data_IF_403242105957
#
_entry.id   IF_403242105957
#
_cell.length_a   1.000
_cell.length_b   1.000
_cell.length_c   1.000
_cell.angle_alpha   90.00
_cell.angle_beta   90.00
_cell.angle_gamma   90.00
#
_symmetry.space_group_name_H-M   'P 1'
#
loop_
_entity.id
_entity.type
_entity.pdbx_description
1 polymer ?
#
# COMPACT_ATOMS: atom_id res chain seq x y z
N UNK A 1 47.29 15.57 10.90
CA UNK A 1 48.21 14.34 10.78
C UNK A 1 48.99 14.00 9.70
N UNK A 2 49.81 13.31 9.83
CA UNK A 2 50.53 13.20 8.50
C UNK A 2 50.61 12.62 7.53
N UNK A 3 50.87 13.32 6.20
CA UNK A 3 50.72 13.28 5.18
C UNK A 3 52.38 13.02 4.53
N UNK A 4 52.25 11.75 3.46
CA UNK A 4 53.68 10.89 3.44
C UNK A 4 53.60 11.15 2.40
N UNK A 5 55.22 11.19 1.70
CA UNK A 5 55.36 11.05 0.44
C UNK A 5 55.76 9.97 -0.18
N UNK A 6 55.24 8.97 -1.72
CA UNK A 6 56.01 7.99 -1.87
C UNK A 6 57.28 8.30 -2.37
N UNK A 7 57.60 7.61 -2.00
CA UNK A 7 59.46 7.69 -2.53
C UNK A 7 59.63 7.55 -4.03
N UNK A 8 59.10 6.55 -4.18
CA UNK A 8 59.04 5.76 -5.74
C UNK A 8 58.79 6.89 -6.98
N UNK A 9 57.27 7.60 -6.56
CA UNK A 9 56.82 8.62 -7.53
C UNK A 9 56.60 10.09 -7.39
N UNK A 10 57.39 10.23 -6.07
CA UNK A 10 57.30 11.65 -5.70
C UNK A 10 56.22 12.40 -5.25
N UNK A 11 55.08 11.00 -5.30
CA UNK A 11 53.91 12.21 -4.97
C UNK A 11 53.45 11.82 -3.46
N UNK A 12 52.55 12.66 -3.26
CA UNK A 12 51.94 12.73 -1.78
C UNK A 12 50.33 11.85 -1.80
N UNK A 13 50.65 11.31 -0.43
CA UNK A 13 49.20 10.15 -0.53
C UNK A 13 48.72 10.53 1.48
N UNK A 14 47.46 10.59 1.54
CA UNK A 14 47.55 10.18 2.78
C UNK A 14 46.81 9.08 3.33
N UNK A 15 46.77 8.32 4.90
CA UNK A 15 46.66 7.57 5.55
C UNK A 15 46.02 8.05 7.10
N UNK A 16 44.16 7.30 7.06
CA UNK A 16 43.86 7.86 8.23
C UNK A 16 43.22 6.44 8.79
N UNK A 17 42.77 6.35 10.17
CA UNK A 17 42.05 5.74 10.55
C UNK A 17 40.33 6.28 10.79
N UNK A 18 39.56 5.62 10.73
CA UNK A 18 37.85 6.02 11.01
C UNK A 18 37.29 4.80 11.30
N UNK A 19 36.15 5.07 12.11
CA UNK A 19 35.12 4.27 12.73
C UNK A 19 34.11 4.22 11.68
N UNK A 20 33.91 2.94 10.93
CA UNK A 20 33.30 3.03 9.75
C UNK A 20 31.22 2.57 10.98
N UNK A 21 30.24 2.43 10.35
CA UNK A 21 28.88 2.52 10.39
C UNK A 21 29.07 1.21 11.40
N UNK A 22 29.64 -0.23 11.60
CA UNK A 22 29.62 -0.92 12.10
C UNK A 22 30.14 -0.64 13.52
N UNK A 23 30.99 0.48 13.56
CA UNK A 23 31.55 1.03 14.89
C UNK A 23 33.23 0.27 15.13
N UNK A 24 33.42 -0.89 13.63
CA UNK A 24 34.83 -0.96 13.56
C UNK A 24 35.82 -0.20 12.88
N UNK A 25 37.05 -0.18 13.40
CA UNK A 25 38.22 0.77 13.33
C UNK A 25 38.71 0.28 11.52
N UNK A 26 38.72 1.11 10.66
CA UNK A 26 39.21 1.16 9.51
C UNK A 26 39.96 2.16 9.22
N UNK A 27 40.88 1.02 7.66
CA UNK A 27 42.28 2.74 7.44
C UNK A 27 42.06 2.71 5.90
N UNK A 28 41.83 3.79 5.99
CA UNK A 28 41.88 4.46 4.68
C UNK A 28 42.67 5.48 4.07
N UNK A 29 43.42 4.98 2.52
CA UNK A 29 44.56 5.68 2.23
C UNK A 29 44.36 6.21 0.69
N UNK A 30 44.34 7.13 0.15
CA UNK A 30 44.71 7.63 -1.05
C UNK A 30 45.51 8.66 -1.63
N UNK A 31 46.25 7.75 -2.81
CA UNK A 31 47.73 8.04 -3.47
C UNK A 31 47.55 9.01 -4.81
N UNK A 32 48.38 9.89 -4.91
CA UNK A 32 48.98 10.39 -6.19
C UNK A 32 48.40 11.79 -6.57
N UNK A 33 48.24 12.06 -5.35
CA UNK A 33 48.62 13.76 -5.25
C UNK A 33 49.46 14.84 -5.18
N UNK A 34 49.64 15.29 -6.32
CA UNK A 34 50.77 16.62 -6.84
C UNK A 34 51.25 17.30 -5.39
N UNK A 35 50.43 17.46 -4.87
CA UNK A 35 51.15 18.55 -3.71
C UNK A 35 50.58 17.59 -2.41
N UNK A 36 51.22 18.31 -0.93
CA UNK A 36 51.04 18.01 0.04
C UNK A 36 49.84 18.63 0.42
N UNK A 37 49.61 19.98 0.42
CA UNK A 37 48.55 20.26 0.78
C UNK A 37 46.78 19.76 0.18
N UNK A 38 46.77 19.03 -1.23
CA UNK A 38 45.99 18.61 -1.73
C UNK A 38 45.10 17.04 -1.06
N UNK A 39 46.26 16.45 -0.53
CA UNK A 39 46.23 15.01 0.14
C UNK A 39 45.63 15.64 1.62
N UNK A 40 46.07 16.80 2.55
CA UNK A 40 45.76 17.13 3.44
C UNK A 40 44.70 17.65 3.58
N UNK A 41 44.18 18.23 2.35
CA UNK A 41 42.75 18.86 1.82
C UNK A 41 41.76 17.62 1.50
N UNK A 42 42.08 16.74 1.06
CA UNK A 42 41.32 15.30 0.84
C UNK A 42 40.85 14.62 2.13
N UNK A 43 42.49 14.75 2.99
CA UNK A 43 42.25 13.82 4.60
C UNK A 43 40.99 14.22 5.00
N UNK A 44 41.18 15.88 5.17
CA UNK A 44 40.28 16.45 6.02
C UNK A 44 39.29 16.48 5.69
N UNK A 45 38.92 16.41 4.11
CA UNK A 45 37.43 16.11 3.57
C UNK A 45 36.84 15.06 3.58
N UNK A 46 37.61 14.00 3.70
CA UNK A 46 37.18 12.48 4.11
C UNK A 46 36.67 12.73 5.38
N UNK A 47 38.17 13.22 6.51
CA UNK A 47 37.22 12.70 7.88
C UNK A 47 36.38 13.36 7.94
N UNK A 48 36.17 14.98 7.85
CA UNK A 48 34.30 15.58 7.56
C UNK A 48 33.31 14.66 6.89
N UNK A 49 33.35 14.09 6.15
CA UNK A 49 32.58 13.39 5.40
C UNK A 49 32.27 12.50 7.08
N UNK A 50 33.09 11.91 7.30
CA UNK A 50 32.57 10.82 8.53
C UNK A 50 32.52 11.21 9.83
N UNK A 51 32.65 12.04 9.94
CA UNK A 51 31.74 13.49 11.22
C UNK A 51 30.19 13.47 11.14
N UNK A 52 29.88 13.04 9.55
CA UNK A 52 28.38 13.33 9.31
C UNK A 52 27.53 12.31 8.79
N UNK A 53 28.21 11.26 8.21
CA UNK A 53 27.21 10.43 7.39
C UNK A 53 28.13 8.94 7.22
N UNK A 54 27.15 8.10 7.61
CA UNK A 54 27.88 7.01 7.71
C UNK A 54 28.11 6.46 6.30
N UNK A 55 29.52 5.71 6.12
CA UNK A 55 30.26 5.23 4.81
C UNK A 55 29.25 3.82 4.01
N UNK A 56 28.49 3.69 4.42
CA UNK A 56 27.14 3.16 4.23
C UNK A 56 26.93 2.99 3.04
N UNK A 57 26.80 1.83 1.94
CA UNK A 57 26.00 1.91 0.84
C UNK A 57 24.54 2.01 1.01
N UNK A 58 23.72 2.69 -0.38
CA UNK A 58 22.40 2.59 -0.21
C UNK A 58 21.66 1.03 -0.03
N UNK A 59 22.51 -0.06 -0.54
CA UNK A 59 22.10 -1.42 -0.43
C UNK A 59 22.22 -1.74 1.06
N UNK A 60 23.34 -1.80 1.96
CA UNK A 60 23.41 -2.07 2.80
C UNK A 60 22.07 -1.35 3.81
N UNK A 61 21.86 -0.04 3.73
CA UNK A 61 21.08 0.49 4.28
C UNK A 61 19.08 0.38 4.34
N UNK A 62 19.27 -0.44 2.65
CA UNK A 62 18.25 -0.86 2.35
C UNK A 62 18.08 -2.68 3.59
N UNK A 63 18.73 -3.29 3.66
CA UNK A 63 19.06 -4.71 4.40
C UNK A 63 18.30 -4.41 5.62
N UNK A 64 19.17 -3.12 6.18
CA UNK A 64 18.85 -3.02 7.49
C UNK A 64 17.33 -2.45 7.71
N UNK A 65 17.06 -1.14 6.63
CA UNK A 65 15.56 -1.05 6.98
C UNK A 65 14.94 -1.84 7.00
N UNK A 66 14.72 -3.43 5.77
CA UNK A 66 13.65 -4.05 5.72
C UNK A 66 13.75 -5.20 6.86
N UNK A 67 15.14 -5.12 6.81
CA UNK A 67 15.22 -6.33 8.64
C UNK A 67 14.39 -5.83 9.77
N UNK A 68 14.42 -4.35 9.74
CA UNK A 68 13.79 -3.51 11.16
C UNK A 68 12.09 -3.22 10.73
N UNK A 69 11.82 -3.19 9.69
CA UNK A 69 10.10 -3.47 8.82
C UNK A 69 9.59 -4.68 9.17
N UNK A 70 10.91 -5.74 9.02
CA UNK A 70 10.26 -7.17 9.28
C UNK A 70 10.15 -7.37 10.85
N UNK A 71 10.85 -6.79 11.57
CA UNK A 71 10.92 -7.45 12.80
C UNK A 71 8.97 -6.26 13.63
N UNK A 72 8.66 -5.78 12.74
CA UNK A 72 7.78 -4.33 13.85
C UNK A 72 6.43 -4.22 12.24
N UNK A 73 6.21 -4.82 11.60
CA UNK A 73 5.22 -4.53 10.70
C UNK A 73 4.47 -5.97 10.21
N UNK A 74 3.33 -6.12 10.05
CA UNK A 74 2.87 -7.26 8.98
C UNK A 74 3.25 -7.59 8.13
N UNK A 75 3.87 -8.63 7.73
CA UNK A 75 4.55 -9.28 6.76
C UNK A 75 3.76 -8.91 5.45
N UNK A 76 2.24 -8.83 5.22
CA UNK A 76 1.95 -8.34 3.62
C UNK A 76 2.41 -6.71 3.84
N UNK A 77 2.87 -5.81 4.59
CA UNK A 77 3.22 -4.96 4.18
C UNK A 77 4.65 -4.44 3.73
N UNK A 78 5.34 -5.67 4.37
CA UNK A 78 6.73 -5.87 4.43
C UNK A 78 6.73 -6.14 3.18
N UNK A 79 5.97 -7.12 2.42
CA UNK A 79 6.22 -7.22 1.34
C UNK A 79 5.71 -6.20 -0.16
N UNK A 80 4.60 -5.55 0.21
CA UNK A 80 4.47 -4.36 -0.17
C UNK A 80 5.78 -3.13 -0.50
N UNK A 81 6.52 -3.03 0.57
CA UNK A 81 7.41 -2.43 1.10
C UNK A 81 8.51 -2.80 0.17
N UNK A 82 8.90 -4.33 0.27
CA UNK A 82 10.04 -4.51 -0.43
C UNK A 82 9.70 -4.31 -1.98
N UNK A 83 8.82 -4.42 -2.52
CA UNK A 83 8.54 -4.58 -4.03
C UNK A 83 8.81 -3.35 -4.26
N UNK A 84 8.62 -2.58 -3.70
CA UNK A 84 8.69 -1.12 -4.32
C UNK A 84 9.82 -0.81 -3.99
N UNK A 85 11.15 -1.10 -3.27
CA UNK A 85 12.72 -0.36 -3.30
C UNK A 85 12.55 -1.72 -4.52
N UNK A 86 12.76 -2.97 -4.60
CA UNK A 86 13.52 -3.83 -5.57
C UNK A 86 13.30 -3.17 -6.93
N UNK A 87 12.07 -2.81 -7.31
CA UNK A 87 10.98 -2.48 -8.89
C UNK A 87 11.59 -0.60 -8.70
N UNK A 88 11.70 -0.16 -8.07
CA UNK A 88 11.65 1.51 -8.44
C UNK A 88 12.49 2.31 -7.51
N UNK A 89 13.56 2.14 -6.51
CA UNK A 89 14.27 2.49 -5.91
C UNK A 89 15.46 1.82 -6.32
N UNK A 90 15.98 0.64 -5.58
CA UNK A 90 16.96 0.23 -5.65
C UNK A 90 17.70 0.51 -6.79
N UNK A 91 16.90 0.14 -8.16
CA UNK A 91 17.70 0.04 -9.41
C UNK A 91 18.71 1.25 -9.54
N UNK A 92 17.88 2.38 -8.83
CA UNK A 92 18.81 3.75 -9.50
C UNK A 92 19.69 4.59 -8.31
N UNK A 93 19.50 3.80 -6.96
CA UNK A 93 20.30 3.80 -5.55
C UNK A 93 21.42 3.38 -5.27
N UNK A 94 21.07 1.87 -5.85
CA UNK A 94 22.14 0.90 -5.25
C UNK A 94 23.61 1.46 -5.60
N UNK A 95 23.84 2.37 -7.04
CA UNK A 95 24.76 2.57 -7.28
C UNK A 95 25.67 3.70 -6.28
N UNK A 96 24.76 3.87 -5.39
CA UNK A 96 25.32 5.13 -4.88
C UNK A 96 26.23 3.94 -3.19
N UNK A 97 27.65 3.91 -3.49
CA UNK A 97 28.66 2.76 -2.27
C UNK A 97 28.84 4.02 -0.63
N UNK A 98 28.10 4.91 -0.71
CA UNK A 98 27.86 6.32 0.13
C UNK A 98 26.36 6.84 -0.07
N UNK A 99 25.81 6.88 0.98
CA UNK A 99 24.57 7.25 1.23
C UNK A 99 24.38 9.02 1.45
N UNK A 100 25.85 9.14 2.10
CA UNK A 100 26.41 10.86 2.56
C UNK A 100 26.16 11.43 0.73
N UNK A 101 26.88 10.47 -0.15
CA UNK A 101 27.09 11.63 -1.09
C UNK A 101 25.61 11.29 -2.74
N UNK A 102 24.45 10.68 -1.85
CA UNK A 102 23.33 11.11 -2.54
C UNK A 102 22.53 12.95 -2.45
N UNK A 103 22.31 13.85 -3.63
CA UNK A 103 21.98 14.78 -3.51
C UNK A 103 20.51 15.18 -3.76
N UNK A 104 20.02 16.08 -3.30
CA UNK A 104 18.34 16.57 -3.81
C UNK A 104 18.13 16.38 -5.28
N UNK A 105 19.58 16.54 -6.14
CA UNK A 105 19.53 16.30 -7.34
C UNK A 105 19.58 15.16 -8.07
N UNK A 106 20.03 14.27 -7.13
CA UNK A 106 20.30 13.34 -7.60
C UNK A 106 18.50 12.06 -7.81
N UNK A 107 17.69 12.74 -6.73
CA UNK A 107 16.47 12.71 -6.28
C UNK A 107 15.48 13.14 -7.29
N UNK A 108 15.78 14.38 -7.55
CA UNK A 108 15.12 15.10 -8.73
C UNK A 108 14.91 14.45 -9.88
N UNK A 109 16.44 13.83 -10.45
CA UNK A 109 16.66 13.19 -11.40
C UNK A 109 15.81 11.77 -11.35
N UNK A 110 15.90 11.07 -10.27
CA UNK A 110 14.95 9.51 -10.34
C UNK A 110 13.31 9.80 -10.35
N UNK A 111 13.16 10.95 -9.66
CA UNK A 111 11.77 11.38 -9.54
C UNK A 111 11.23 11.68 -10.70
N UNK A 112 12.01 12.52 -11.68
CA UNK A 112 11.55 12.55 -13.56
C UNK A 112 11.36 11.43 -13.96
N UNK A 113 12.50 10.66 -13.93
CA UNK A 113 12.39 9.16 -14.17
C UNK A 113 10.95 8.10 -13.36
N UNK A 114 10.38 8.53 -12.44
CA UNK A 114 9.17 8.17 -12.04
C UNK A 114 8.30 8.42 -12.81
N UNK A 115 8.16 9.82 -13.12
CA UNK A 115 6.52 10.30 -13.42
C UNK A 115 6.27 9.89 -15.44
N UNK A 116 7.59 9.29 -15.73
CA UNK A 116 7.74 8.72 -16.76
C UNK A 116 6.78 7.31 -16.87
N UNK A 117 7.32 6.86 -16.30
CA UNK A 117 6.89 5.21 -15.81
C UNK A 117 5.31 5.03 -14.90
N UNK A 118 5.28 5.85 -14.39
CA UNK A 118 4.13 5.99 -13.27
C UNK A 118 3.13 7.05 -13.02
N UNK A 119 1.97 5.99 -12.55
CA UNK A 119 0.86 7.18 -12.29
C UNK A 119 1.27 8.38 -11.04
N UNK A 120 0.98 9.19 -10.95
CA UNK A 120 1.16 10.28 -9.81
C UNK A 120 0.90 9.99 -8.66
N UNK A 121 -0.39 8.91 -8.20
CA UNK A 121 -0.34 8.77 -6.84
C UNK A 121 0.30 7.33 -6.29
N UNK A 122 1.08 6.56 -7.34
CA UNK A 122 1.63 5.57 -7.03
C UNK A 122 3.08 6.27 -7.57
N UNK A 123 3.59 7.32 -7.97
CA UNK A 123 5.11 8.12 -7.67
C UNK A 123 5.16 8.75 -6.63
N UNK A 124 4.00 9.24 -5.81
CA UNK A 124 4.09 9.37 -4.02
C UNK A 124 4.11 8.79 -3.56
N UNK A 125 3.82 7.01 -3.88
CA UNK A 125 3.79 6.35 -2.97
C UNK A 125 5.18 5.90 -2.48
N UNK A 126 5.77 5.69 -4.04
CA UNK A 126 7.09 5.60 -3.79
C UNK A 126 8.15 6.40 -3.49
N UNK A 127 7.94 7.70 -3.66
CA UNK A 127 8.89 8.67 -3.07
C UNK A 127 8.38 8.67 -1.68
N UNK A 128 7.18 8.46 -1.00
CA UNK A 128 7.01 8.10 0.62
C UNK A 128 8.52 7.03 1.06
N UNK A 129 8.15 6.34 0.37
CA UNK A 129 9.22 5.22 0.93
C UNK A 129 10.89 5.70 0.77
N UNK A 130 10.68 6.68 -0.39
CA UNK A 130 12.75 6.76 -0.18
C UNK A 130 12.32 7.93 1.14
N UNK A 131 11.69 8.50 1.25
CA UNK A 131 11.82 9.28 2.33
C UNK A 131 11.51 8.91 3.54
N UNK A 132 11.39 7.37 3.72
CA UNK A 132 10.62 6.79 5.18
C UNK A 132 12.47 6.00 5.18
N UNK A 133 13.41 5.96 4.37
CA UNK A 133 14.52 4.78 4.37
C UNK A 133 15.56 6.17 4.84
N UNK A 134 15.75 6.91 3.94
CA UNK A 134 16.31 8.37 4.49
C UNK A 134 16.50 9.22 5.84
N UNK A 135 14.69 9.13 6.18
CA UNK A 135 14.71 9.51 8.02
C UNK A 135 14.72 8.08 8.75
N UNK A 136 15.17 6.91 8.85
CA UNK A 136 15.69 5.87 9.28
C UNK A 136 17.08 6.34 8.86
N UNK A 137 17.83 6.60 8.45
CA UNK A 137 18.85 6.98 8.38
C UNK A 137 19.97 7.85 9.32
N UNK A 138 18.88 9.12 8.94
CA UNK A 138 19.12 10.10 9.63
C UNK A 138 18.89 10.18 11.29
N UNK A 139 17.86 9.20 11.50
CA UNK A 139 17.42 8.23 13.00
C UNK A 139 18.44 7.91 13.56
N UNK A 140 19.11 6.58 12.79
CA UNK A 140 19.78 5.57 13.65
C UNK A 140 21.21 5.61 13.41
N UNK A 141 21.69 5.84 12.21
CA UNK A 141 22.75 5.71 11.17
C UNK A 141 23.41 7.35 10.59
N UNK A 142 23.02 8.61 11.59
CA UNK A 142 23.97 9.88 11.29
C UNK A 142 23.78 10.63 10.19
N UNK A 143 23.17 10.10 9.44
CA UNK A 143 22.94 10.47 8.25
C UNK A 143 22.12 12.35 8.63
N UNK A 144 22.83 13.32 8.33
CA UNK A 144 22.69 14.34 8.61
C UNK A 144 21.56 15.37 8.57
N UNK A 145 20.76 14.91 7.31
CA UNK A 145 19.40 15.34 6.50
C UNK A 145 18.93 14.28 5.60
N UNK A 146 17.75 14.56 5.73
CA UNK A 146 16.97 13.43 4.77
C UNK A 146 16.42 14.24 3.35
N UNK A 147 17.76 13.69 2.41
CA UNK A 147 17.43 14.56 1.12
C UNK A 147 16.47 13.71 0.17
N UNK A 148 15.52 13.39 0.31
CA UNK A 148 14.33 13.14 -0.21
C UNK A 148 13.25 14.21 0.46
N UNK A 149 13.07 14.52 1.60
CA UNK A 149 12.50 15.84 2.48
C UNK A 149 12.77 17.01 1.29
N UNK A 150 14.05 16.89 0.95
CA UNK A 150 14.63 18.52 0.50
C UNK A 150 14.41 18.48 -0.86
N UNK A 151 14.25 17.33 -1.64
CA UNK A 151 13.95 17.50 -2.96
C UNK A 151 12.97 17.55 -3.39
N UNK A 152 11.65 17.53 -2.15
CA UNK A 152 10.55 18.05 -1.81
C UNK A 152 9.56 16.46 -2.48
N UNK A 153 8.22 16.60 -2.14
CA UNK A 153 7.36 15.19 -2.76
C UNK A 153 6.97 15.75 -4.50
N UNK A 154 6.47 14.21 -4.97
CA UNK A 154 6.22 14.77 -6.33
C UNK A 154 4.86 13.66 -6.13
N UNK A 155 4.21 14.04 -7.28
CA UNK A 155 2.69 13.06 -7.59
C UNK A 155 1.19 13.86 -6.76
N UNK A 156 0.09 12.66 -7.23
CA UNK A 156 -0.92 13.71 -6.52
C UNK A 156 -1.46 12.34 -5.03
N UNK A 157 -1.97 13.66 -4.11
CA UNK A 157 -2.34 12.85 -3.01
C UNK A 157 -3.82 11.73 -3.29
N UNK A 158 -4.81 11.98 -4.35
CA UNK A 158 -5.86 11.64 -3.91
C UNK A 158 -6.12 10.70 -5.69
N UNK A 159 -6.17 9.64 -6.48
CA UNK A 159 -6.74 9.35 -7.56
C UNK A 159 -8.07 10.26 -7.97
N UNK A 160 -8.36 10.33 -8.92
CA UNK A 160 -9.77 10.91 -9.76
C UNK A 160 -10.57 9.98 -8.66
N UNK A 161 -12.10 10.64 -8.80
CA UNK A 161 -13.38 10.10 -8.35
C UNK A 161 -13.18 8.72 -8.29
N UNK A 162 -14.07 7.78 -7.38
CA UNK A 162 -13.66 6.25 -7.25
C UNK A 162 -14.95 5.77 -8.50
N UNK A 163 -14.30 4.68 -9.15
CA UNK A 163 -15.29 4.08 -10.41
C UNK A 163 -16.42 3.48 -9.47
N UNK A 164 -17.91 3.33 -9.79
CA UNK A 164 -18.55 2.16 -9.00
C UNK A 164 -19.57 2.20 -10.40
N UNK A 165 -20.64 0.95 -9.36
CA UNK A 165 -21.51 0.88 -10.32
C UNK A 165 -22.82 1.21 -9.74
N UNK A 166 -23.78 1.57 -10.72
CA UNK A 166 -25.42 1.75 -9.90
C UNK A 166 -25.74 0.74 -9.77
N UNK A 167 -27.07 0.12 -9.35
CA UNK A 167 -27.83 -0.72 -9.10
C UNK A 167 -28.01 -1.37 -10.19
N UNK A 168 -28.56 -0.03 -11.43
CA UNK A 168 -28.99 -0.78 -13.04
C UNK A 168 -27.39 -1.50 -13.53
N UNK A 169 -26.49 -0.82 -13.62
CA UNK A 169 -25.18 -1.35 -14.16
C UNK A 169 -24.68 -2.79 -13.70
N UNK A 170 -25.22 -3.12 -11.86
CA UNK A 170 -24.77 -4.24 -11.33
C UNK A 170 -25.72 -5.13 -12.20
N UNK A 171 -26.92 -5.00 -11.68
CA UNK A 171 -28.11 -5.92 -12.45
C UNK A 171 -27.49 -6.42 -13.92
N UNK A 172 -27.48 -5.46 -14.86
CA UNK A 172 -27.05 -6.03 -15.79
C UNK A 172 -25.87 -6.81 -15.97
N UNK A 173 -24.93 -6.23 -15.06
CA UNK A 173 -23.40 -7.13 -15.42
C UNK A 173 -23.84 -8.01 -14.46
N UNK A 174 -24.54 -8.50 -13.62
CA UNK A 174 -24.91 -10.02 -12.80
C UNK A 174 -25.40 -10.45 -13.34
N UNK A 175 -26.09 -10.69 -14.72
CA UNK A 175 -26.63 -11.22 -15.43
C UNK A 175 -25.99 -12.02 -16.57
N UNK A 176 -24.78 -11.88 -17.23
CA UNK A 176 -23.34 -12.38 -17.77
C UNK A 176 -22.53 -13.04 -17.24
N UNK A 177 -22.48 -13.22 -15.46
CA UNK A 177 -21.87 -14.24 -14.72
C UNK A 177 -22.95 -15.45 -14.82
N UNK A 178 -21.83 -16.31 -15.54
CA UNK A 178 -22.78 -17.89 -15.42
C UNK A 178 -22.46 -19.27 -14.19
N UNK A 179 -21.60 -18.91 -13.50
CA UNK A 179 -20.61 -19.38 -12.74
C UNK A 179 -21.36 -19.30 -11.40
N UNK A 180 -22.15 -20.09 -10.82
CA UNK A 180 -22.71 -19.48 -9.81
C UNK A 180 -22.07 -18.89 -8.64
N UNK A 181 -20.74 -19.71 -8.23
CA UNK A 181 -19.92 -19.27 -7.17
C UNK A 181 -19.33 -17.87 -7.63
N UNK A 182 -19.32 -17.60 -8.86
CA UNK A 182 -19.05 -15.94 -9.05
C UNK A 182 -20.00 -15.13 -8.67
N UNK A 183 -21.12 -15.60 -9.34
CA UNK A 183 -22.12 -14.75 -9.01
C UNK A 183 -22.56 -14.68 -7.85
N UNK A 184 -22.14 -15.60 -6.97
CA UNK A 184 -22.95 -15.39 -5.66
C UNK A 184 -21.96 -14.52 -4.37
N UNK A 185 -20.81 -14.84 -5.06
CA UNK A 185 -19.55 -13.98 -4.56
C UNK A 185 -19.35 -12.69 -4.71
N UNK A 186 -20.04 -12.25 -6.26
CA UNK A 186 -20.00 -10.63 -6.74
C UNK A 186 -21.73 -10.27 -6.41
N UNK A 187 -22.37 -10.93 -5.96
CA UNK A 187 -23.69 -10.58 -5.40
C UNK A 187 -23.92 -10.00 -3.55
N UNK A 188 -23.12 -10.87 -3.12
CA UNK A 188 -22.40 -10.63 -1.67
C UNK A 188 -21.77 -9.97 -1.42
N UNK A 189 -20.78 -9.59 -2.29
CA UNK A 189 -19.59 -7.93 -2.14
C UNK A 189 -20.32 -6.34 -2.59
N UNK A 190 -21.35 -6.78 -3.40
CA UNK A 190 -22.33 -5.60 -3.87
C UNK A 190 -22.91 -5.08 -2.48
N UNK A 191 -24.08 -6.41 -2.13
CA UNK A 191 -24.88 -5.91 -0.84
C UNK A 191 -24.49 -5.82 0.28
N UNK A 192 -23.02 -6.43 1.02
CA UNK A 192 -22.82 -6.53 2.04
C UNK A 192 -21.78 -5.48 2.45
N UNK A 193 -20.68 -5.04 1.43
CA UNK A 193 -19.66 -3.74 1.31
C UNK A 193 -18.65 -4.51 1.83
N UNK A 194 -18.66 -5.85 2.04
CA UNK A 194 -17.40 -6.87 2.55
C UNK A 194 -16.09 -6.13 1.40
N UNK A 195 -14.64 -5.84 2.58
CA UNK A 195 -13.65 -6.30 1.97
C UNK A 195 -13.46 -8.11 0.84
N UNK A 196 -12.78 -7.79 -0.23
CA UNK A 196 -12.66 -9.36 -0.95
C UNK A 196 -12.21 -10.19 0.10
N UNK A 197 -10.68 -10.17 0.60
CA UNK A 197 -10.21 -10.89 1.69
C UNK A 197 -11.20 -11.27 2.75
N UNK A 198 -12.25 -10.63 3.30
CA UNK A 198 -12.98 -10.56 4.26
C UNK A 198 -14.42 -11.85 3.68
N UNK A 199 -14.72 -11.80 2.29
CA UNK A 199 -15.56 -12.35 1.75
C UNK A 199 -14.75 -13.63 1.50
N UNK A 200 -13.95 -13.58 0.79
CA UNK A 200 -12.63 -15.14 0.50
C UNK A 200 -12.46 -15.93 2.13
N UNK A 201 -12.56 -15.07 3.24
CA UNK A 201 -12.40 -15.66 4.68
C UNK A 201 -13.62 -16.36 5.12
N UNK A 202 -14.47 -16.05 4.23
CA UNK A 202 -15.95 -16.76 5.09
C UNK A 202 -15.81 -18.12 5.24
N UNK A 203 -16.84 -18.27 6.46
CA UNK A 203 -16.44 -20.06 6.64
C UNK A 203 -18.18 -20.09 7.16
N UNK A 204 -18.46 -21.68 6.46
CA UNK A 204 -20.24 -21.61 7.10
C UNK A 204 -20.66 -21.40 7.99
N UNK A 205 -20.07 -21.27 8.94
CA UNK A 205 -20.02 -20.85 10.67
C UNK A 205 -19.91 -19.40 10.75
N UNK A 206 -20.03 -18.88 9.58
CA UNK A 206 -19.87 -16.73 9.63
C UNK A 206 -21.19 -16.48 9.04
N UNK A 207 -21.95 -17.35 8.35
CA UNK A 207 -23.04 -17.02 7.75
C UNK A 207 -24.52 -17.51 8.11
N UNK A 208 -25.05 -16.88 8.45
CA UNK A 208 -26.73 -17.46 9.26
C UNK A 208 -27.93 -17.23 7.72
N UNK A 209 -28.07 -18.39 7.17
CA UNK A 209 -28.99 -18.01 5.35
C UNK A 209 -30.67 -17.71 6.46
N UNK A 210 -31.00 -18.24 7.87
CA UNK A 210 -32.66 -17.75 8.74
C UNK A 210 -32.45 -16.49 8.29
N UNK A 211 -31.24 -16.04 9.19
CA UNK A 211 -31.24 -14.03 10.05
C UNK A 211 -30.51 -13.41 8.56
N UNK A 212 -29.95 -13.85 7.59
CA UNK A 212 -29.80 -13.29 6.47
C UNK A 212 -28.45 -12.38 6.81
N UNK A 213 -27.73 -13.07 7.77
CA UNK A 213 -26.18 -12.30 8.41
C UNK A 213 -25.38 -12.89 7.84
N UNK A 214 -23.84 -11.65 7.88
CA UNK A 214 -22.87 -12.81 7.91
C UNK A 214 -21.64 -11.70 9.01
N UNK A 215 -21.43 -12.78 9.90
CA UNK A 215 -20.45 -12.37 10.30
C UNK A 215 -18.85 -12.18 10.73
N UNK A 216 -17.95 -10.94 10.10
CA UNK A 216 -16.53 -10.97 9.63
C UNK A 216 -16.06 -10.55 10.55
N UNK A 217 -15.14 -11.72 10.95
CA UNK A 217 -14.01 -12.00 12.20
C UNK A 217 -12.84 -12.39 11.42
N UNK A 218 -12.19 -12.62 10.31
CA UNK A 218 -11.34 -13.19 9.55
C UNK A 218 -11.06 -12.31 8.13
N UNK A 219 -9.62 -12.45 7.79
CA UNK A 219 -9.31 -11.98 6.18
C UNK A 219 -8.83 -12.70 5.77
N UNK A 220 -8.83 -12.85 4.67
CA UNK A 220 -7.43 -13.97 3.84
C UNK A 220 -6.72 -12.31 3.61
N UNK A 221 -4.67 -13.07 4.12
CA UNK A 221 -4.04 -11.97 3.82
C UNK A 221 -3.40 -12.23 3.02
N UNK A 222 -1.98 -11.73 1.64
CA UNK A 222 -1.02 -12.19 0.98
C UNK A 222 0.21 -12.68 1.98
N UNK A 223 0.72 -13.62 2.28
CA UNK A 223 2.41 -13.59 2.90
C UNK A 223 3.08 -13.92 1.43
N UNK A 224 4.25 -14.05 2.21
CA UNK A 224 5.59 -14.92 1.08
C UNK A 224 5.38 -16.19 -0.16
N UNK A 225 4.76 -16.92 1.09
CA UNK A 225 4.51 -18.51 0.51
C UNK A 225 3.20 -18.48 -0.05
N UNK A 226 2.18 -17.66 -0.21
CA UNK A 226 0.91 -17.66 -0.53
C UNK A 226 -0.10 -16.83 -0.07
N UNK A 227 -1.32 -17.30 0.90
CA UNK A 227 -2.18 -17.11 1.31
C UNK A 227 -2.53 -17.38 2.53
N UNK A 228 -3.01 -16.55 3.97
CA UNK A 228 -3.33 -17.27 5.26
C UNK A 228 -4.48 -16.52 5.46
N UNK A 229 -5.40 -17.33 6.22
CA UNK A 229 -6.67 -16.22 7.04
C UNK A 229 -6.05 -15.89 8.39
N UNK A 230 -6.10 -14.39 8.59
CA UNK A 230 -5.93 -13.61 9.93
C UNK A 230 -6.80 -12.97 10.24
N UNK A 231 -6.52 -12.53 11.37
CA UNK A 231 -7.77 -11.59 11.87
C UNK A 231 -7.35 -10.35 11.50
N UNK A 232 -8.79 -9.23 11.54
CA UNK A 232 -8.87 -8.03 10.75
C UNK A 232 -7.64 -7.22 11.10
N UNK A 233 -7.76 -6.23 10.07
CA UNK A 233 -6.33 -5.34 10.77
C UNK A 233 -6.71 -4.78 11.41
N UNK A 234 -8.09 -4.02 12.01
CA UNK A 234 -8.49 -3.12 13.41
C UNK A 234 -9.54 -3.94 13.93
N UNK A 235 -9.96 -3.99 15.07
CA UNK A 235 -11.15 -4.34 15.94
C UNK A 235 -12.45 -3.89 15.38
N UNK A 236 -12.37 -2.72 14.85
CA UNK A 236 -13.93 -2.27 14.20
C UNK A 236 -13.79 -2.80 13.00
N UNK A 237 -13.45 -3.79 12.19
CA UNK A 237 -13.54 -4.07 11.00
C UNK A 237 -14.48 -5.64 11.40
N UNK A 238 -14.13 -6.36 12.96
CA UNK A 238 -15.35 -7.06 13.37
C UNK A 238 -16.74 -6.50 13.45
N UNK A 239 -17.27 -7.16 12.63
CA UNK A 239 -19.02 -6.85 12.66
C UNK A 239 -19.52 -7.74 11.89
N UNK A 240 -21.15 -7.85 12.08
CA UNK A 240 -22.32 -8.27 11.87
C UNK A 240 -22.87 -7.37 10.81
N UNK A 241 -23.10 -8.23 9.38
CA UNK A 241 -23.47 -7.64 8.15
C UNK A 241 -24.92 -8.28 7.92
N UNK A 242 -26.31 -7.95 7.97
CA UNK A 242 -27.38 -7.97 7.14
C UNK A 242 -27.32 -7.99 6.00
N UNK A 243 -27.58 -8.94 5.07
CA UNK A 243 -27.64 -8.67 3.39
C UNK A 243 -29.20 -8.88 2.95
N UNK A 244 -30.11 -8.37 2.17
CA UNK A 244 -31.06 -8.66 1.63
C UNK A 244 -31.45 -10.30 1.38
N UNK A 245 -32.76 -10.04 1.65
CA UNK A 245 -33.13 -11.28 0.66
C UNK A 245 -32.98 -12.24 -0.64
N UNK A 246 -32.65 -11.08 -1.21
CA UNK A 246 -32.03 -11.85 -2.45
C UNK A 246 -30.69 -12.06 -3.00
N UNK A 247 -29.81 -11.35 -1.77
CA UNK A 247 -28.51 -11.97 -1.86
C UNK A 247 -28.12 -12.94 -0.98
N UNK A 248 -28.68 -13.17 -0.33
CA UNK A 248 -29.31 -14.07 0.62
C UNK A 248 -30.01 -15.48 -0.29
N UNK A 249 -30.55 -15.42 -1.13
CA UNK A 249 -31.23 -16.20 -2.00
C UNK A 249 -29.78 -16.71 -2.83
N UNK A 250 -29.54 -16.23 -3.44
CA UNK A 250 -28.03 -16.45 -4.42
C UNK A 250 -26.80 -16.80 -3.65
N UNK A 251 -26.47 -16.45 -2.73
CA UNK A 251 -26.15 -17.15 -1.42
C UNK A 251 -26.38 -19.00 -1.31
N UNK A 252 -27.21 -18.83 -0.70
CA UNK A 252 -27.63 -20.29 -0.54
C UNK A 252 -27.92 -21.46 -1.13
N UNK A 253 -28.19 -21.12 -2.66
CA UNK A 253 -28.53 -21.62 -4.03
C UNK A 253 -27.19 -22.10 -4.32
N UNK A 254 -25.91 -21.42 -4.14
CA UNK A 254 -24.68 -21.69 -4.47
C UNK A 254 -24.14 -22.43 -3.28
N UNK A 255 -24.51 -22.11 -2.34
CA UNK A 255 -24.26 -23.09 -0.55
C UNK A 255 -24.75 -24.89 -0.87
N UNK A 256 -25.96 -24.75 -1.53
CA UNK A 256 -26.80 -26.06 -1.67
C UNK A 256 -26.22 -26.71 -2.89
N UNK A 257 -24.99 -26.22 -3.80
CA UNK A 257 -23.87 -27.08 -4.47
C UNK A 257 -23.07 -27.76 -4.04
N UNK A 258 -22.43 -27.68 -2.87
CA UNK A 258 -21.32 -27.47 -2.13
C UNK A 258 -22.07 -29.12 -1.42
N UNK A 259 -20.82 -29.84 -1.58
CA UNK A 259 -20.81 -30.94 -0.98
C UNK A 259 -20.22 -31.71 0.84
N UNK A 260 -21.51 -31.70 1.22
CA UNK A 260 -21.68 -31.85 3.23
C UNK A 260 -20.97 -30.74 3.64
N UNK A 261 -20.97 -29.63 3.28
CA UNK A 261 -20.45 -28.55 3.73
C UNK A 261 -19.90 -28.42 5.11
N UNK A 262 -19.05 -28.23 5.99
CA UNK A 262 -18.99 -28.28 7.74
C UNK A 262 -18.89 -26.46 7.70
N UNK A 263 -18.98 -26.78 9.27
CA UNK A 263 -19.17 -24.98 10.23
C UNK A 263 -17.61 -24.63 9.52
N UNK A 264 -16.75 -25.36 9.37
CA UNK A 264 -14.90 -24.60 9.35
C UNK A 264 -14.69 -24.46 8.12
N UNK A 265 -15.35 -24.92 6.89
CA UNK A 265 -15.26 -24.88 5.60
C UNK A 265 -15.55 -23.41 4.84
N UNK A 266 -14.27 -23.23 3.47
CA UNK A 266 -14.52 -21.70 3.42
C UNK A 266 -16.20 -22.52 2.37
N UNK A 267 -16.79 -20.77 2.26
CA UNK A 267 -17.79 -20.67 1.48
C UNK A 267 -17.52 -20.84 -0.16
N UNK A 268 -16.44 -20.00 -0.32
CA UNK A 268 -15.80 -19.55 -1.43
C UNK A 268 -14.57 -20.78 -1.89
N UNK A 269 -14.58 -21.73 -2.35
CA UNK A 269 -13.99 -22.91 -2.06
C UNK A 269 -12.80 -22.16 -3.69
N UNK A 270 -11.66 -22.67 -3.22
CA UNK A 270 -10.31 -22.47 -4.82
C UNK A 270 -10.19 -20.61 -4.97
N UNK A 271 -11.79 -20.39 -4.86
CA UNK A 271 -11.62 -18.80 -5.53
C UNK A 271 -10.26 -17.59 -4.63
N UNK A 272 -9.92 -16.87 -5.97
CA UNK A 272 -9.18 -15.53 -5.25
C UNK A 272 -9.62 -14.55 -5.58
N UNK A 273 -9.17 -13.33 -5.53
CA UNK A 273 -9.09 -11.88 -6.00
C UNK A 273 -9.21 -11.92 -7.66
N UNK A 274 -7.79 -12.61 -8.41
CA UNK A 274 -7.87 -12.92 -10.05
C UNK A 274 -9.10 -12.99 -10.16
N UNK A 275 -9.16 -14.20 -10.30
CA UNK A 275 -10.34 -15.08 -11.09
C UNK A 275 -11.83 -14.08 -11.20
N UNK A 276 -12.19 -13.14 -9.91
CA UNK A 276 -13.08 -12.71 -9.70
C UNK A 276 -13.12 -11.42 -10.50
N UNK A 277 -11.74 -10.45 -10.51
CA UNK A 277 -11.37 -9.46 -11.28
C UNK A 277 -11.80 -9.29 -12.90
N UNK A 278 -10.82 -11.10 -13.52
CA UNK A 278 -11.44 -11.64 -14.72
C UNK A 278 -12.86 -11.74 -14.72
N UNK A 279 -13.84 -12.35 -14.44
CA UNK A 279 -15.04 -12.66 -14.50
C UNK A 279 -15.79 -11.32 -14.34
N UNK A 280 -15.47 -10.72 -13.32
CA UNK A 280 -16.52 -8.71 -13.24
C UNK A 280 -15.74 -8.01 -14.79
N UNK A 281 -14.45 -8.08 -15.34
CA UNK A 281 -13.94 -7.58 -16.48
C UNK A 281 -15.52 -7.92 -18.07
N UNK A 282 -14.98 -9.32 -17.56
CA UNK A 282 -15.97 -10.20 -18.75
C UNK A 282 -17.49 -9.31 -18.29
N UNK A 283 -18.01 -9.35 -17.68
CA UNK A 283 -19.68 -9.02 -17.23
C UNK A 283 -19.48 -7.82 -17.45
N UNK A 284 -18.92 -6.74 -17.11
CA UNK A 284 -18.85 -5.46 -17.84
C UNK A 284 -18.97 -5.66 -19.53
N UNK A 285 -17.92 -6.17 -20.00
CA UNK A 285 -17.99 -6.08 -21.46
C UNK A 285 -19.16 -6.64 -21.84
N UNK A 286 -20.00 -8.02 -21.35
CA UNK A 286 -21.20 -8.15 -21.86
C UNK A 286 -22.33 -7.48 -21.83
N UNK A 287 -22.23 -6.70 -20.55
CA UNK A 287 -23.28 -5.74 -20.55
C UNK A 287 -23.44 -4.30 -20.61
N UNK A 288 -22.18 -3.71 -21.47
CA UNK A 288 -22.02 -2.83 -22.33
C UNK A 288 -21.72 -1.72 -20.82
N UNK A 289 -21.35 -2.18 -19.79
CA UNK A 289 -21.37 -1.08 -18.23
C UNK A 289 -19.57 -0.86 -18.61
N UNK A 290 -19.37 0.23 -17.46
CA UNK A 290 -18.20 0.87 -17.32
C UNK A 290 -17.05 0.07 -16.27
N UNK A 291 -15.99 -0.28 -16.65
CA UNK A 291 -14.95 -1.35 -16.11
C UNK A 291 -14.54 -0.66 -14.65
N UNK A 292 -15.17 -1.78 -13.46
CA UNK A 292 -14.66 -1.31 -12.33
C UNK A 292 -13.58 -2.44 -11.93
N UNK A 293 -12.88 -2.14 -10.51
CA UNK A 293 -12.23 -2.99 -9.59
C UNK A 293 -13.22 -3.89 -8.89
N UNK A 294 -13.07 -5.20 -8.59
CA UNK A 294 -13.47 -5.86 -7.63
C UNK A 294 -13.82 -5.31 -6.36
N UNK A 295 -12.68 -4.46 -5.81
CA UNK A 295 -12.97 -3.69 -4.57
C UNK A 295 -14.28 -2.40 -4.73
N UNK A 296 -14.20 -2.29 -5.63
CA UNK A 296 -14.88 -1.05 -6.43
C UNK A 296 -16.39 -1.36 -6.14
N UNK A 297 -16.77 -2.52 -6.00
CA UNK A 297 -18.44 -3.14 -5.88
C UNK A 297 -18.60 -2.13 -4.42
N UNK A 298 -17.47 -2.43 -3.19
CA UNK A 298 -17.30 -1.79 -2.28
C UNK A 298 -18.21 -0.15 -2.12
N UNK A 299 -17.06 0.13 -3.28
CA UNK A 299 -17.74 1.59 -3.14
C UNK A 299 -19.06 1.68 -3.61
N UNK A 300 -19.24 1.01 -4.52
CA UNK A 300 -21.01 1.26 -5.26
C UNK A 300 -21.88 0.43 -4.00
N UNK A 301 -21.78 -0.41 -3.25
CA UNK A 301 -22.44 -0.37 -1.81
C UNK A 301 -22.64 0.67 -0.76
N UNK A 302 -21.71 1.30 -1.03
CA UNK A 302 -21.54 2.78 0.04
C UNK A 302 -22.34 3.85 -0.61
N UNK A 303 -22.03 3.98 -2.18
CA UNK A 303 -22.58 5.29 -2.88
C UNK A 303 -24.43 4.94 -2.89
N UNK A 304 -24.53 3.75 -3.17
CA UNK A 304 -26.00 2.89 -3.54
C UNK A 304 -26.53 3.42 -2.19
N UNK A 305 -25.63 3.00 -0.84
CA UNK A 305 -26.69 3.31 0.16
C UNK A 305 -26.98 5.12 0.31
N UNK A 306 -25.89 5.56 0.43
CA UNK A 306 -25.44 7.24 0.48
C UNK A 306 -26.85 7.98 -0.56
N UNK A 307 -26.53 7.77 -1.34
CA UNK A 307 -27.96 8.05 -2.91
C UNK A 307 -29.24 7.54 -2.19
N UNK A 308 -29.51 6.59 -1.03
CA UNK A 308 -30.83 6.59 -0.80
C UNK A 308 -31.08 6.74 0.45
N UNK A 309 -30.27 7.96 1.19
CA UNK A 309 -30.20 8.77 2.31
C UNK A 309 -29.82 8.26 3.26
N UNK A 310 -29.37 6.94 3.28
CA UNK A 310 -28.36 6.31 4.57
C UNK A 310 -27.18 7.04 5.01
N UNK A 311 -27.95 7.32 6.62
CA UNK A 311 -26.72 8.49 7.37
C UNK A 311 -25.24 7.91 7.26
N UNK A 312 -24.45 8.45 7.13
CA UNK A 312 -23.30 8.33 6.96
C UNK A 312 -22.02 7.62 7.91
N UNK A 313 -22.37 7.86 9.47
CA UNK A 313 -21.99 6.89 10.14
C UNK A 313 -22.29 5.44 10.01
N UNK A 314 -23.58 4.95 9.95
CA UNK A 314 -24.33 3.72 9.80
C UNK A 314 -23.65 3.27 7.77
N UNK A 315 -23.52 4.05 7.27
CA UNK A 315 -22.47 3.63 6.36
C UNK A 315 -20.66 3.15 6.73
N UNK A 316 -20.52 3.84 7.79
CA UNK A 316 -19.09 3.64 8.16
C UNK A 316 -18.82 2.51 8.94
N UNK A 317 -19.83 2.52 9.82
CA UNK A 317 -20.33 1.37 10.39
C UNK A 317 -19.96 0.29 10.49
N UNK A 318 -21.09 -0.31 8.82
CA UNK A 318 -21.64 -1.29 8.28
C UNK A 318 -20.15 -1.39 7.39
N UNK A 319 -19.38 -0.52 6.49
CA UNK A 319 -18.45 -0.95 6.00
C UNK A 319 -17.37 -1.40 6.98
N UNK A 320 -17.44 -0.71 8.38
CA UNK A 320 -16.05 -1.50 9.23
C UNK A 320 -14.80 -0.33 8.99
N UNK A 321 -14.89 0.70 8.65
CA UNK A 321 -13.88 1.58 8.81
C UNK A 321 -13.67 2.28 9.86
N UNK A 322 -12.40 2.14 10.32
CA UNK A 322 -11.85 2.46 11.75
C UNK A 322 -11.98 3.88 11.84
N UNK A 323 -12.15 4.89 10.59
CA UNK A 323 -12.32 6.66 11.67
C UNK A 323 -13.44 6.65 10.18
N UNK A 324 -14.36 7.72 10.66
CA UNK A 324 -15.37 7.96 10.03
C UNK A 324 -14.99 9.26 8.46
N UNK A 325 -14.03 9.83 9.05
CA UNK A 325 -13.25 10.61 7.89
C UNK A 325 -12.99 9.82 6.96
N UNK A 326 -12.44 8.35 6.59
CA UNK A 326 -12.68 7.77 5.68
C UNK A 326 -13.93 7.52 4.86
N UNK A 327 -14.63 7.47 4.95
CA UNK A 327 -16.06 7.39 4.50
C UNK A 327 -16.25 8.79 4.04
N UNK A 328 -16.47 9.87 4.92
CA UNK A 328 -15.77 11.33 4.30
C UNK A 328 -15.55 11.58 2.97
N UNK A 329 -14.33 11.50 3.30
CA UNK A 329 -12.90 11.92 2.77
C UNK A 329 -13.29 11.29 1.14
N UNK A 330 -14.02 10.06 1.32
CA UNK A 330 -14.17 9.37 -0.44
C UNK A 330 -15.65 9.56 -1.04
N UNK A 331 -16.18 9.98 0.01
CA UNK A 331 -18.06 9.89 -0.26
C UNK A 331 -18.91 11.08 0.04
N UNK A 332 -17.98 11.63 0.56
CA UNK A 332 -18.89 13.32 0.97
C UNK A 332 -19.36 14.31 -0.13
N UNK A 333 -18.51 13.65 -1.56
CA UNK A 333 -19.00 14.95 -2.67
C UNK A 333 -20.58 14.14 -2.47
N UNK A 334 -20.85 12.94 -2.42
CA UNK A 334 -22.52 12.38 -2.78
C UNK A 334 -23.58 13.00 -2.13
N UNK A 335 -22.97 13.58 -0.87
CA UNK A 335 -24.09 14.88 -0.40
C UNK A 335 -24.19 16.51 -0.47
N UNK A 336 -23.75 16.14 -1.53
CA UNK A 336 -23.94 17.65 -2.28
C UNK A 336 -25.62 18.36 -2.82
N UNK A 337 -25.99 18.93 -2.61
CA UNK A 337 -27.42 19.49 -2.62
C UNK A 337 -28.33 19.39 -1.70
N UNK A 338 -28.07 18.95 -0.10
CA UNK A 338 -29.11 18.19 0.56
C UNK A 338 -29.58 19.83 1.03
N UNK A 339 -29.10 20.89 0.63
CA UNK A 339 -29.75 22.02 1.24
C UNK A 339 -31.14 22.61 1.07
N UNK A 340 -31.69 21.86 -0.23
CA UNK A 340 -33.20 22.09 -0.69
C UNK A 340 -34.11 21.22 0.43
N UNK A 341 -33.76 19.36 0.47
CA UNK A 341 -33.93 18.94 1.51
C UNK A 341 -33.95 18.88 3.23
N UNK A 342 -32.98 20.08 3.19
CA UNK A 342 -33.12 20.23 4.39
C UNK A 342 -34.45 20.62 4.77
N UNK A 343 -34.36 22.14 4.36
CA UNK A 343 -35.63 23.08 3.83
C UNK A 343 -36.66 22.46 4.27
N UNK A 344 -36.98 21.93 2.99
CA UNK A 344 -38.33 20.96 2.92
C UNK A 344 -38.52 20.05 4.39
N UNK A 345 -37.40 19.52 4.93
CA UNK A 345 -37.28 18.93 6.69
C UNK A 345 -38.15 19.42 7.01
N UNK A 346 -37.40 21.21 7.16
CA UNK A 346 -37.84 21.83 8.07
C UNK A 346 -39.31 22.46 7.94
N UNK A 347 -39.69 22.45 6.78
CA UNK A 347 -41.45 23.21 6.61
C UNK A 347 -42.19 21.96 7.01
N UNK A 348 -41.97 20.83 7.10
CA UNK A 348 -42.84 19.83 7.73
C UNK A 348 -42.35 19.76 9.13
N UNK A 349 -41.86 20.30 10.30
CA UNK A 349 -41.57 20.60 11.65
C UNK A 349 -42.78 21.54 12.62
#
# INVERSE_FOLDING_TARGET
>A
MPVYQDKTTGKYFFACYYVDWQGERRRKMKRGFKFARDAKAAERDFLNQQHGASCMSFKALYELYIADCRARLKESTVISKDSLFQYSILPFFQRFDNIGNITPAHVRQWQNELLTKYKPTSCRRIHSQLSAIFNFAVKYYGLARNVACIAGGIGARKANSANYWTLEEFDKAIEQVQALQDKAALTVLFYSGLRVGELLALTMADYDGSANTITVTKTLSRTATGYIIAPPKTPKSRRTVTIPCKASAVLNAYIATLYEPQPRDTIFIGLNGNPLAYVMKLAAVGADVKKIRVHDLRHSHASLLINNGANIKAVSERLGHDDIKTTLNTYGHLYKNQDNALAAMLDKL
#
